data_IF_599831447800
#
_entry.id   IF_599831447800
#
_cell.length_a   1.000
_cell.length_b   1.000
_cell.length_c   1.000
_cell.angle_alpha   90.00
_cell.angle_beta   90.00
_cell.angle_gamma   90.00
#
_symmetry.space_group_name_H-M   'P 1'
#
loop_
_entity.id
_entity.type
_entity.pdbx_description
1 polymer ?
#
# COMPACT_ATOMS: atom_id res chain seq x y z
N UNK A 1 -21.60 1.39 -22.41
CA UNK A 1 -20.69 0.71 -22.13
C UNK A 1 -19.51 0.80 -22.89
N UNK A 2 -17.93 0.27 -22.35
CA UNK A 2 -16.57 0.54 -23.00
C UNK A 2 -16.23 -0.84 -23.38
N UNK A 3 -15.42 -0.77 -24.43
CA UNK A 3 -14.24 -2.12 -24.55
C UNK A 3 -13.38 -1.91 -23.10
N UNK A 4 -13.08 -3.00 -22.87
CA UNK A 4 -11.94 -3.44 -21.90
C UNK A 4 -10.58 -2.90 -22.58
N UNK A 5 -9.60 -2.07 -21.47
CA UNK A 5 -7.76 -1.86 -22.24
C UNK A 5 -7.21 -2.90 -22.31
N UNK A 6 -7.40 -3.82 -21.48
CA UNK A 6 -6.39 -4.98 -21.27
C UNK A 6 -5.84 -5.52 -22.55
N UNK A 7 -4.76 -6.20 -22.22
CA UNK A 7 -4.23 -7.01 -23.32
C UNK A 7 -4.52 -8.79 -22.79
N UNK A 8 -4.97 -9.69 -23.64
CA UNK A 8 -4.76 -11.53 -23.62
C UNK A 8 -2.99 -11.75 -23.63
N UNK A 9 -2.89 -12.86 -22.91
CA UNK A 9 -1.45 -13.45 -22.47
C UNK A 9 -1.05 -13.13 -24.34
N UNK A 10 -2.10 -13.35 -25.26
CA UNK A 10 -1.35 -13.50 -26.49
C UNK A 10 -1.14 -11.69 -26.85
N UNK A 11 -0.77 -11.07 -26.54
CA UNK A 11 -0.82 -9.53 -26.67
C UNK A 11 -2.48 -8.94 -27.79
N UNK A 12 -3.38 -9.66 -27.53
CA UNK A 12 -4.55 -9.19 -28.32
C UNK A 12 -5.66 -8.03 -27.26
N UNK A 13 -6.52 -6.91 -27.80
CA UNK A 13 -6.72 -6.44 -26.80
C UNK A 13 -7.87 -7.36 -26.28
N UNK A 14 -8.26 -7.15 -25.10
CA UNK A 14 -9.87 -7.88 -24.70
C UNK A 14 -11.28 -7.24 -24.98
N UNK A 15 -11.42 -8.27 -26.00
CA UNK A 15 -12.85 -8.13 -26.33
C UNK A 15 -14.19 -7.96 -25.18
N UNK A 16 -14.34 -8.01 -24.12
CA UNK A 16 -15.11 -7.94 -22.97
C UNK A 16 -15.29 -6.45 -22.89
N UNK A 17 -16.90 -6.27 -22.75
CA UNK A 17 -17.29 -4.94 -22.68
C UNK A 17 -17.30 -4.65 -21.12
N UNK A 18 -17.14 -3.23 -20.70
CA UNK A 18 -17.15 -2.54 -19.60
C UNK A 18 -17.81 -2.03 -19.37
N UNK A 19 -18.08 -1.47 -18.06
CA UNK A 19 -19.39 -0.03 -17.62
C UNK A 19 -18.66 0.91 -17.79
N UNK A 20 -19.42 1.89 -18.45
CA UNK A 20 -18.79 3.48 -18.63
C UNK A 20 -18.14 3.90 -17.45
N UNK A 21 -16.48 4.26 -17.25
CA UNK A 21 -15.65 4.57 -16.29
C UNK A 21 -15.00 3.74 -15.65
N UNK A 22 -15.20 2.41 -16.30
CA UNK A 22 -14.52 1.01 -15.88
C UNK A 22 -13.46 0.95 -16.98
N UNK A 23 -12.08 1.15 -16.45
CA UNK A 23 -11.08 0.80 -17.33
C UNK A 23 -10.46 -0.54 -17.82
N UNK A 24 -10.83 -1.56 -16.83
CA UNK A 24 -10.18 -3.12 -17.19
C UNK A 24 -11.73 -3.75 -16.52
N UNK A 25 -12.10 -5.09 -17.58
CA UNK A 25 -12.68 -6.06 -16.68
C UNK A 25 -12.14 -6.61 -15.80
N UNK A 26 -12.92 -7.60 -14.80
CA UNK A 26 -12.60 -8.08 -13.51
C UNK A 26 -11.39 -8.90 -14.19
N UNK A 27 -11.48 -9.53 -14.85
CA UNK A 27 -10.13 -10.82 -14.94
C UNK A 27 -8.80 -9.87 -15.18
N UNK A 28 -8.88 -8.66 -15.63
CA UNK A 28 -7.56 -7.56 -15.81
C UNK A 28 -7.44 -6.89 -14.58
N UNK A 29 -8.51 -6.44 -13.99
CA UNK A 29 -8.48 -5.70 -12.56
C UNK A 29 -7.52 -6.25 -11.58
N UNK A 30 -7.91 -7.72 -11.73
CA UNK A 30 -6.95 -8.60 -10.80
C UNK A 30 -6.07 -9.14 -10.93
N UNK A 31 -5.70 -8.71 -12.54
CA UNK A 31 -4.12 -9.37 -12.72
C UNK A 31 -3.31 -7.65 -12.66
N UNK A 32 -3.78 -6.67 -12.84
CA UNK A 32 -3.29 -4.77 -12.42
C UNK A 32 -2.87 -4.92 -10.90
N UNK A 33 -2.88 -6.23 -9.75
CA UNK A 33 -2.57 -6.03 -8.56
C UNK A 33 -1.50 -6.68 -8.81
N UNK A 34 -1.27 -7.32 -9.54
CA UNK A 34 0.17 -8.45 -9.48
C UNK A 34 0.64 -8.53 -10.55
N UNK A 35 1.47 -7.53 -11.41
CA UNK A 35 2.87 -7.29 -12.23
C UNK A 35 2.63 -6.58 -13.87
N UNK A 36 3.06 -5.15 -13.83
CA UNK A 36 3.65 -4.42 -15.01
C UNK A 36 2.11 -4.02 -15.60
N UNK A 37 2.84 -2.53 -15.36
CA UNK A 37 1.96 -0.82 -16.13
C UNK A 37 1.86 0.37 -15.38
N UNK A 38 2.62 0.52 -14.85
CA UNK A 38 2.77 1.71 -13.99
C UNK A 38 3.52 3.02 -14.78
N UNK A 39 3.02 3.36 -15.67
CA UNK A 39 3.25 5.08 -16.27
C UNK A 39 2.52 5.51 -15.14
N UNK A 40 2.92 6.42 -14.38
CA UNK A 40 2.79 6.71 -12.80
C UNK A 40 1.51 7.56 -13.12
N UNK A 41 0.37 7.99 -11.88
CA UNK A 41 -0.09 8.27 -11.08
C UNK A 41 -0.52 7.79 -9.63
N UNK A 42 0.15 7.97 -8.77
CA UNK A 42 0.31 8.05 -7.10
C UNK A 42 -1.27 7.80 -6.85
N UNK A 43 -1.41 6.15 -5.93
CA UNK A 43 -1.87 6.23 -4.98
C UNK A 43 -1.42 5.33 -3.92
N UNK A 44 -0.40 6.27 -3.47
CA UNK A 44 0.24 5.59 -2.35
C UNK A 44 -0.80 5.69 -1.07
N UNK A 45 -1.16 4.73 -0.82
CA UNK A 45 -1.42 4.31 0.94
C UNK A 45 -2.82 4.96 1.29
N UNK A 46 -3.69 3.79 2.08
CA UNK A 46 -4.02 4.17 3.72
C UNK A 46 -5.00 2.49 4.21
N UNK A 47 -4.51 1.72 4.45
CA UNK A 47 -5.19 1.04 5.60
C UNK A 47 -4.02 0.50 6.50
N UNK A 48 -2.94 1.76 6.45
CA UNK A 48 -1.79 1.72 7.75
C UNK A 48 -1.72 2.94 8.50
N UNK A 49 -3.22 2.85 9.35
CA UNK A 49 -2.81 3.94 10.65
C UNK A 49 -3.31 3.45 11.65
N UNK A 50 -4.03 2.31 11.86
CA UNK A 50 -3.54 1.71 13.55
C UNK A 50 -2.70 0.79 14.13
N UNK A 51 -1.69 0.53 12.64
CA UNK A 51 -0.23 -0.09 13.23
C UNK A 51 0.55 1.23 13.69
N UNK A 52 0.73 2.05 13.10
CA UNK A 52 1.06 3.03 12.98
C UNK A 52 1.44 3.44 14.18
N UNK A 53 0.59 3.88 15.16
CA UNK A 53 -0.43 4.42 16.51
C UNK A 53 0.43 3.66 17.55
N UNK A 54 0.30 2.28 17.57
CA UNK A 54 0.40 0.70 18.06
C UNK A 54 2.09 1.25 18.48
N UNK A 55 2.89 0.92 16.89
CA UNK A 55 4.29 1.36 16.90
C UNK A 55 4.98 2.48 17.38
N UNK A 56 4.49 3.72 17.26
CA UNK A 56 5.12 4.99 17.87
C UNK A 56 4.98 4.88 19.44
N UNK A 57 3.67 4.22 19.98
CA UNK A 57 3.24 4.04 21.41
C UNK A 57 5.14 2.92 22.07
N UNK A 58 4.94 2.26 21.27
CA UNK A 58 5.71 1.24 21.75
C UNK A 58 7.61 2.05 21.08
N UNK A 59 7.31 2.02 20.59
CA UNK A 59 9.20 2.96 20.32
C UNK A 59 9.39 3.97 20.90
N UNK A 60 8.43 4.70 21.61
CA UNK A 60 8.37 5.93 22.26
C UNK A 60 8.76 5.54 23.68
N UNK A 61 7.77 4.66 24.45
CA UNK A 61 7.87 4.04 25.64
C UNK A 61 9.32 3.34 26.02
N UNK A 62 9.87 2.72 24.81
CA UNK A 62 11.28 1.92 24.95
C UNK A 62 12.56 3.30 24.60
N UNK A 63 12.31 3.81 24.14
CA UNK A 63 12.93 5.49 24.44
C UNK A 63 13.04 6.08 25.86
N UNK A 64 12.01 5.94 25.89
CA UNK A 64 11.80 6.92 27.46
C UNK A 64 11.82 5.79 28.58
N UNK A 65 11.84 4.88 28.43
CA UNK A 65 12.38 3.72 29.56
C UNK A 65 14.20 3.93 29.61
N UNK A 66 14.68 3.78 27.87
CA UNK A 66 16.04 3.92 27.90
C UNK A 66 16.54 4.76 28.80
N UNK A 67 16.04 6.36 28.35
CA UNK A 67 16.50 7.64 28.88
C UNK A 67 15.94 7.51 30.79
N UNK A 68 15.13 7.18 30.53
CA UNK A 68 15.17 6.93 32.19
C UNK A 68 16.01 6.20 33.54
N UNK A 69 16.31 5.13 32.75
CA UNK A 69 17.27 3.99 33.00
C UNK A 69 18.73 4.67 32.85
N UNK A 70 18.94 5.18 31.97
CA UNK A 70 19.89 6.18 31.64
C UNK A 70 20.54 7.44 32.53
N UNK A 71 19.11 8.41 32.55
CA UNK A 71 19.12 8.94 34.31
C UNK A 71 19.51 8.46 35.54
N UNK A 72 18.93 7.13 36.19
CA UNK A 72 18.96 6.68 37.22
C UNK A 72 20.29 6.56 37.27
N UNK A 73 20.87 6.02 35.76
CA UNK A 73 22.78 5.42 36.45
C UNK A 73 23.32 6.69 36.22
N UNK A 74 22.76 7.76 35.80
CA UNK A 74 23.90 9.21 35.65
C UNK A 74 23.64 9.89 37.17
N UNK A 75 22.57 9.62 37.87
CA UNK A 75 22.36 10.34 39.48
C UNK A 75 22.65 9.21 40.61
N UNK A 76 23.50 8.15 40.24
CA UNK A 76 24.60 7.68 40.92
C UNK A 76 25.64 7.80 41.04
N UNK A 77 26.47 8.57 40.16
CA UNK A 77 27.75 8.54 40.08
C UNK A 77 28.02 10.47 40.28
#
# INVERSE_FOLDING_TARGET
MERCQGKTKFGKRCKRMVPKGSRFCVSHANQAHGLGGADAAGATCQEQDSLDNLIILAVAGAVLYLLLTLRRFSSFL
#
